data_IF_935763237347
#
_entry.id   IF_935763237347
#
_cell.length_a   1.000
_cell.length_b   1.000
_cell.length_c   1.000
_cell.angle_alpha   90.00
_cell.angle_beta   90.00
_cell.angle_gamma   90.00
#
_symmetry.space_group_name_H-M   'P 1'
#
loop_
_entity.id
_entity.type
_entity.pdbx_description
1 polymer ?
#
# COMPACT_ATOMS: atom_id res chain seq x y z
N UNK A 1 -15.86 -6.16 1.18
CA UNK A 1 -15.78 -5.07 1.04
C UNK A 1 -16.19 -4.87 -0.22
N UNK A 2 -17.40 -4.10 -0.45
CA UNK A 2 -17.58 -3.58 -1.75
C UNK A 2 -19.16 -2.56 -2.28
N UNK A 3 -18.25 -1.48 -2.38
CA UNK A 3 -19.14 -0.56 -2.83
C UNK A 3 -19.06 1.01 -2.02
N UNK A 4 -17.72 1.13 -1.66
CA UNK A 4 -17.48 2.20 -0.25
C UNK A 4 -17.09 3.42 -0.81
N UNK A 5 -17.84 4.12 -0.72
CA UNK A 5 -17.21 5.85 -0.89
C UNK A 5 -16.95 6.49 0.21
N UNK A 6 -15.65 6.82 0.74
CA UNK A 6 -15.10 8.25 1.24
C UNK A 6 -14.71 9.03 1.40
N UNK A 7 -15.39 10.34 0.77
CA UNK A 7 -15.06 11.68 0.60
C UNK A 7 -15.12 12.70 1.48
N UNK A 8 -14.41 13.88 1.21
CA UNK A 8 -14.55 15.18 2.08
C UNK A 8 -14.08 14.87 3.35
N UNK A 9 -12.38 14.52 4.05
CA UNK A 9 -12.47 14.62 5.08
C UNK A 9 -10.66 15.07 4.85
N UNK A 10 -10.71 15.31 6.27
CA UNK A 10 -9.07 15.75 6.90
C UNK A 10 -8.99 14.30 8.18
N UNK A 11 -7.45 14.16 7.76
CA UNK A 11 -6.83 13.71 8.62
C UNK A 11 -5.40 14.68 9.67
N UNK A 12 -5.18 14.31 10.49
CA UNK A 12 -4.09 14.65 10.94
C UNK A 12 -2.71 13.75 12.25
N UNK A 13 -2.41 13.65 12.25
CA UNK A 13 -1.19 13.16 13.15
C UNK A 13 -1.33 11.85 13.29
N UNK A 14 -1.90 11.04 12.25
CA UNK A 14 -2.61 9.56 12.58
C UNK A 14 -1.67 8.84 11.82
N UNK A 15 -0.78 7.36 11.99
CA UNK A 15 -0.18 6.56 11.96
C UNK A 15 -0.65 6.44 10.79
N UNK A 16 -1.74 5.77 9.80
CA UNK A 16 -1.86 5.49 8.79
C UNK A 16 -3.40 6.39 8.10
N UNK A 17 -3.49 6.81 7.70
CA UNK A 17 -3.94 7.53 6.57
C UNK A 17 -5.40 6.51 5.89
N UNK A 18 -5.39 6.20 4.52
CA UNK A 18 -6.46 5.46 3.84
C UNK A 18 -4.96 4.22 4.06
N UNK A 19 -6.09 3.29 4.68
CA UNK A 19 -5.76 1.79 4.89
C UNK A 19 -6.64 0.67 4.73
N UNK A 20 -6.27 -0.08 3.77
CA UNK A 20 -7.35 -1.43 3.64
C UNK A 20 -5.92 -2.59 3.55
N UNK A 21 -6.49 -3.53 4.28
CA UNK A 21 -5.68 -4.74 4.80
C UNK A 21 -6.17 -6.21 4.86
N UNK A 22 -5.74 -7.28 4.45
CA UNK A 22 -5.65 -8.59 4.60
C UNK A 22 -4.65 -9.90 5.07
N UNK A 23 -4.64 -10.49 5.89
CA UNK A 23 -3.45 -11.50 5.60
C UNK A 23 -3.82 -12.65 4.41
N UNK A 24 -2.50 -12.87 3.73
CA UNK A 24 -3.01 -13.87 2.95
C UNK A 24 -3.24 -15.57 3.82
N UNK A 25 -4.01 -16.00 3.49
CA UNK A 25 -4.79 -16.42 4.09
C UNK A 25 -6.17 -17.12 4.84
N UNK A 26 -6.59 -15.14 4.65
CA UNK A 26 -7.57 -14.68 4.60
C UNK A 26 -8.53 -14.96 3.93
N UNK A 27 -8.31 -14.51 2.59
CA UNK A 27 -9.45 -14.25 1.58
C UNK A 27 -9.86 -12.91 1.40
N UNK A 28 -10.94 -13.07 0.93
CA UNK A 28 -12.29 -11.67 0.89
C UNK A 28 -12.15 -11.29 -0.53
N UNK A 29 -12.56 -10.66 -0.99
CA UNK A 29 -12.54 -9.46 -1.69
C UNK A 29 -12.63 -7.79 -1.84
N UNK A 30 -12.50 -7.12 -1.69
CA UNK A 30 -12.65 -5.63 -1.82
C UNK A 30 -12.38 -5.07 -2.94
N UNK A 31 -13.38 -4.84 -3.54
CA UNK A 31 -13.26 -3.92 -4.73
C UNK A 31 -14.46 -2.44 -4.78
N UNK A 32 -14.24 -2.01 -5.58
CA UNK A 32 -14.96 -0.73 -5.98
C UNK A 32 -15.37 0.02 -4.85
N UNK A 33 -14.05 0.97 -4.56
CA UNK A 33 -13.56 1.74 -3.65
C UNK A 33 -13.47 3.16 -3.93
N UNK A 34 -13.85 4.07 -3.64
CA UNK A 34 -13.61 5.12 -4.20
C UNK A 34 -13.43 6.42 -2.66
N UNK A 35 -11.77 6.52 -2.97
CA UNK A 35 -11.38 7.43 -1.84
C UNK A 35 -11.27 9.39 -2.42
N UNK A 36 -11.83 9.95 -2.51
CA UNK A 36 -12.16 11.48 -2.83
C UNK A 36 -11.72 12.75 -1.93
N UNK A 37 -11.69 13.83 -2.41
CA UNK A 37 -11.25 15.07 -1.79
C UNK A 37 -11.10 15.04 -0.43
N UNK A 38 -9.63 14.17 0.06
CA UNK A 38 -8.87 13.92 1.42
C UNK A 38 -7.69 15.00 1.10
N UNK A 39 -7.76 15.23 2.52
CA UNK A 39 -6.14 16.48 3.19
C UNK A 39 -5.64 15.39 4.40
N UNK A 40 -4.24 15.40 4.21
CA UNK A 40 -3.49 14.88 5.23
C UNK A 40 -2.66 15.55 5.65
N UNK A 41 -1.97 15.67 6.95
CA UNK A 41 -1.15 16.68 7.42
C UNK A 41 -0.82 15.88 8.65
N UNK A 42 0.58 15.55 8.38
CA UNK A 42 1.49 14.49 9.36
C UNK A 42 0.70 13.37 9.74
N UNK A 43 0.47 12.49 8.79
CA UNK A 43 0.02 11.13 8.84
C UNK A 43 1.37 10.56 8.15
N UNK A 44 1.64 9.61 8.96
CA UNK A 44 3.42 9.17 8.79
C UNK A 44 3.06 8.45 7.55
N UNK A 45 2.18 7.25 7.35
CA UNK A 45 1.89 6.75 5.81
C UNK A 45 0.49 7.10 5.27
N UNK A 46 0.35 7.70 4.42
CA UNK A 46 -0.62 8.31 3.33
C UNK A 46 -1.83 7.05 3.20
N UNK A 47 -1.17 6.52 2.22
CA UNK A 47 -1.89 5.04 2.00
C UNK A 47 -0.97 3.70 1.84
N UNK A 48 -1.74 2.93 2.30
CA UNK A 48 -1.52 1.50 2.60
C UNK A 48 -2.29 0.68 2.34
N UNK A 49 -2.21 -0.09 0.80
CA UNK A 49 -2.70 -1.53 0.80
C UNK A 49 -2.27 -2.64 0.41
N UNK A 50 -2.69 -3.73 1.26
CA UNK A 50 -2.04 -4.60 1.61
C UNK A 50 -2.38 -6.22 2.05
N UNK A 51 -2.13 -7.01 0.85
CA UNK A 51 -2.25 -8.70 1.24
C UNK A 51 -1.61 -9.06 1.61
N UNK A 52 -0.56 -8.86 2.65
CA UNK A 52 0.53 -9.56 3.09
C UNK A 52 0.22 -8.86 5.30
N UNK A 53 -1.20 -8.84 5.34
CA UNK A 53 -1.50 -8.04 6.93
C UNK A 53 -0.91 -8.73 8.20
N UNK A 54 0.44 -9.18 8.51
CA UNK A 54 1.39 -9.90 9.19
C UNK A 54 1.66 -8.93 10.54
N UNK A 55 1.74 -9.33 11.57
CA UNK A 55 2.63 -8.05 12.87
C UNK A 55 3.80 -8.67 12.51
N UNK A 56 5.13 -8.20 13.10
CA UNK A 56 6.25 -8.05 13.15
C UNK A 56 6.48 -9.22 14.58
N UNK A 57 7.52 -10.19 14.67
CA UNK A 57 7.49 -10.53 16.09
C UNK A 57 8.21 -9.44 17.05
N UNK A 58 7.54 -9.85 18.16
CA UNK A 58 8.11 -8.74 19.15
C UNK A 58 9.59 -8.65 19.87
N UNK A 59 10.35 -9.71 19.47
CA UNK A 59 11.47 -9.78 19.94
C UNK A 59 12.35 -9.23 18.24
N UNK A 60 13.24 -8.36 18.80
CA UNK A 60 13.85 -7.64 17.75
C UNK A 60 15.20 -8.94 16.74
N UNK A 61 15.32 -9.31 17.23
CA UNK A 61 16.51 -10.67 16.95
C UNK A 61 15.78 -11.58 16.06
N UNK A 62 14.27 -11.85 16.23
CA UNK A 62 13.62 -12.64 14.94
C UNK A 62 12.88 -11.91 13.99
N UNK A 63 12.86 -10.07 13.98
CA UNK A 63 12.65 -9.20 13.12
C UNK A 63 13.85 -9.65 12.07
N UNK A 64 15.33 -9.50 12.31
CA UNK A 64 16.28 -9.23 11.44
C UNK A 64 16.43 -10.56 10.87
N UNK A 65 16.20 -12.17 11.67
CA UNK A 65 16.27 -13.37 11.23
C UNK A 65 15.33 -13.53 9.87
N UNK A 66 14.02 -12.88 9.95
CA UNK A 66 13.21 -12.89 9.12
C UNK A 66 13.77 -11.95 7.96
N UNK A 67 14.25 -10.73 8.32
CA UNK A 67 14.40 -9.90 7.11
C UNK A 67 16.09 -10.14 6.77
N UNK A 68 16.75 -10.95 6.59
CA UNK A 68 17.58 -11.65 6.91
C UNK A 68 17.54 -12.30 4.62
N UNK A 69 16.46 -13.03 4.91
CA UNK A 69 15.60 -13.28 3.54
C UNK A 69 15.41 -12.39 2.73
N UNK A 70 15.58 -11.02 3.17
CA UNK A 70 14.86 -9.77 2.66
C UNK A 70 13.59 -9.70 3.24
N UNK A 71 12.96 -8.45 2.22
CA UNK A 71 11.13 -8.31 2.43
C UNK A 71 12.04 -6.70 3.65
N UNK A 72 10.63 -6.21 4.19
CA UNK A 72 10.94 -5.23 5.17
C UNK A 72 9.76 -4.95 6.08
N UNK A 73 10.08 -3.93 7.18
CA UNK A 73 8.69 -3.62 8.23
C UNK A 73 7.93 -2.51 7.76
N UNK A 74 6.85 -2.13 8.29
CA UNK A 74 6.19 -1.08 8.02
C UNK A 74 5.03 -0.82 9.39
N UNK A 75 5.90 0.18 10.11
CA UNK A 75 5.19 0.27 11.52
C UNK A 75 5.50 -1.18 11.90
N UNK A 76 4.66 -2.17 13.05
CA UNK A 76 4.94 -2.92 13.48
C UNK A 76 4.37 -4.18 12.63
N UNK A 77 4.38 -4.28 11.26
CA UNK A 77 3.60 -5.12 10.84
C UNK A 77 5.54 -5.51 9.70
N UNK A 78 5.49 -7.38 9.39
CA UNK A 78 6.20 -7.57 8.32
C UNK A 78 6.26 -7.94 6.99
N UNK A 79 6.87 -7.72 5.72
CA UNK A 79 6.49 -8.26 4.77
C UNK A 79 7.73 -9.28 4.28
N UNK A 80 7.09 -10.28 3.60
CA UNK A 80 8.15 -11.39 3.30
C UNK A 80 8.87 -10.33 1.94
N UNK A 81 10.20 -11.27 1.62
CA UNK A 81 11.18 -10.54 0.37
C UNK A 81 10.46 -10.25 -0.74
N UNK A 82 10.66 -9.88 -1.63
CA UNK A 82 10.49 -10.24 -3.09
C UNK A 82 10.10 -10.61 -3.75
N UNK A 83 11.18 -12.08 -3.73
CA UNK A 83 11.25 -13.66 -3.95
C UNK A 83 10.24 -14.50 -3.53
N UNK A 84 9.52 -14.12 -2.57
CA UNK A 84 8.10 -14.66 -1.95
C UNK A 84 7.63 -15.43 -3.01
N UNK A 85 7.37 -17.10 -3.11
CA UNK A 85 6.85 -17.85 -3.84
C UNK A 85 5.47 -17.67 -3.87
N UNK A 86 4.64 -17.80 -5.35
CA UNK A 86 3.77 -17.60 -5.56
C UNK A 86 2.89 -19.04 -5.13
N UNK A 87 1.74 -18.94 -4.21
CA UNK A 87 1.16 -20.06 -4.06
C UNK A 87 -0.18 -20.14 -5.21
N UNK A 88 -1.22 -21.56 -5.12
CA UNK A 88 -1.76 -21.88 -6.03
C UNK A 88 -3.07 -20.61 -5.26
N UNK A 89 -4.04 -19.95 -6.22
CA UNK A 89 -4.80 -19.23 -6.37
C UNK A 89 -6.23 -20.05 -5.42
N UNK A 90 -6.54 -19.72 -4.46
CA UNK A 90 -8.21 -20.23 -3.48
C UNK A 90 -8.55 -19.03 -3.44
N UNK A 91 -9.87 -18.77 -3.66
CA UNK A 91 -10.92 -17.98 -3.75
C UNK A 91 -11.28 -17.68 -2.26
N UNK A 92 -10.85 -18.42 -1.51
CA UNK A 92 -11.77 -18.07 0.17
C UNK A 92 -10.54 -17.90 0.77
N UNK A 93 -9.42 -18.40 0.30
CA UNK A 93 -8.13 -17.60 0.97
C UNK A 93 -6.93 -16.78 0.61
N UNK A 94 -6.96 -16.31 -0.52
CA UNK A 94 -6.23 -15.29 -1.45
C UNK A 94 -7.20 -14.23 -1.53
N UNK A 95 -6.70 -12.94 -0.78
CA UNK A 95 -7.04 -11.87 -0.65
C UNK A 95 -7.12 -11.35 -2.37
N UNK A 96 -8.04 -10.43 -2.43
CA UNK A 96 -8.24 -9.76 -3.95
C UNK A 96 -8.50 -8.33 -3.47
N UNK A 97 -7.80 -7.77 -4.15
CA UNK A 97 -8.16 -5.94 -4.09
C UNK A 97 -8.21 -5.57 -5.67
N UNK A 98 -9.25 -5.10 -5.81
CA UNK A 98 -8.97 -4.67 -7.15
C UNK A 98 -10.69 -3.24 -7.35
N UNK A 99 -10.07 -2.58 -8.24
CA UNK A 99 -11.40 -1.54 -8.30
C UNK A 99 -11.24 -0.45 -7.49
N UNK A 100 -9.95 0.38 -7.48
CA UNK A 100 -9.57 1.08 -6.29
C UNK A 100 -9.13 2.46 -6.63
N UNK A 101 -10.22 3.63 -6.42
CA UNK A 101 -9.94 4.80 -7.03
C UNK A 101 -9.61 6.00 -6.23
N UNK A 102 -8.42 6.58 -5.69
CA UNK A 102 -7.86 7.59 -5.03
C UNK A 102 -8.19 8.62 -6.19
N UNK A 103 -8.67 9.99 -5.51
CA UNK A 103 -8.76 10.94 -6.41
C UNK A 103 -9.15 12.53 -5.47
N UNK A 104 -8.17 13.59 -6.01
CA UNK A 104 -8.04 14.90 -5.39
C UNK A 104 -7.42 14.50 -3.78
N UNK A 105 -6.36 13.99 -3.73
CA UNK A 105 -5.42 13.74 -2.11
C UNK A 105 -4.41 15.08 -2.22
N UNK A 106 -4.43 15.65 -1.15
CA UNK A 106 -2.85 15.68 -0.67
C UNK A 106 -2.59 15.81 0.69
N UNK A 107 -1.50 14.96 1.16
CA UNK A 107 -0.87 14.98 2.25
C UNK A 107 0.58 15.72 1.90
N UNK A 108 0.40 16.50 3.59
CA UNK A 108 1.58 17.43 3.65
C UNK A 108 2.16 16.94 5.37
N UNK A 109 3.39 17.57 5.52
CA UNK A 109 4.15 17.33 6.52
C UNK A 109 5.38 16.40 6.68
N UNK A 110 5.03 15.20 7.71
CA UNK A 110 6.49 15.10 8.07
C UNK A 110 5.72 13.30 7.47
N UNK A 111 5.39 13.24 6.64
CA UNK A 111 5.20 11.66 6.27
C UNK A 111 6.45 10.68 5.69
N UNK A 112 6.36 9.46 6.24
CA UNK A 112 8.04 8.30 6.51
C UNK A 112 7.56 8.01 4.81
N UNK A 113 6.66 7.47 4.24
CA UNK A 113 6.59 7.25 2.88
C UNK A 113 5.10 7.06 2.75
N UNK A 114 5.52 7.70 1.20
CA UNK A 114 4.21 8.42 0.29
C UNK A 114 3.04 6.85 0.18
N UNK A 115 3.49 5.67 0.15
CA UNK A 115 2.58 4.92 0.18
C UNK A 115 2.91 3.45 -0.19
N UNK A 116 2.12 2.57 0.03
CA UNK A 116 2.18 0.79 0.08
C UNK A 116 1.25 0.45 -0.34
N UNK A 117 1.78 -0.34 -2.13
CA UNK A 117 0.67 -1.18 -2.53
C UNK A 117 1.06 -2.71 -3.20
N UNK A 118 0.96 -3.45 -2.14
CA UNK A 118 1.41 -4.94 -2.22
C UNK A 118 0.56 -6.28 -2.10
N UNK A 119 0.49 -7.00 -3.69
CA UNK A 119 0.08 -7.80 -3.20
C UNK A 119 0.63 -9.10 -3.26
N UNK A 120 -0.20 -10.00 -3.20
CA UNK A 120 0.43 -11.34 -3.41
C UNK A 120 0.85 -12.26 -4.73
N UNK A 121 1.84 -12.84 -5.26
CA UNK A 121 2.25 -13.32 -6.32
C UNK A 121 1.34 -13.75 -7.18
N UNK A 122 0.23 -14.57 -6.36
CA UNK A 122 -0.80 -15.46 -6.67
C UNK A 122 -1.89 -14.30 -7.08
N UNK A 123 -2.38 -13.10 -6.64
CA UNK A 123 -3.31 -12.41 -6.99
C UNK A 123 -2.70 -11.14 -6.99
N UNK A 124 -2.09 -10.43 -8.10
CA UNK A 124 -1.69 -8.92 -7.95
C UNK A 124 -2.82 -8.04 -7.80
N UNK A 125 -2.71 -7.15 -7.08
CA UNK A 125 -3.81 -6.21 -6.75
C UNK A 125 -3.79 -5.31 -8.43
N UNK A 126 -5.38 -5.19 -8.52
CA UNK A 126 -5.74 -4.83 -9.97
C UNK A 126 -6.35 -3.49 -10.08
N UNK A 127 -6.49 -2.50 -10.69
CA UNK A 127 -7.16 -1.38 -11.13
C UNK A 127 -7.45 -0.53 -10.11
N UNK A 128 -6.09 -0.19 -9.87
CA UNK A 128 -5.72 0.39 -8.56
C UNK A 128 -5.46 2.61 -9.91
N UNK A 129 -6.38 2.98 -9.49
CA UNK A 129 -6.21 4.46 -10.17
C UNK A 129 -6.18 5.77 -9.56
N UNK A 130 -5.24 6.20 -9.69
CA UNK A 130 -4.82 7.61 -8.67
C UNK A 130 -4.97 8.68 -9.67
N UNK A 131 -5.77 9.73 -9.34
CA UNK A 131 -5.98 11.04 -10.13
C UNK A 131 -5.89 12.18 -8.81
N UNK A 132 -4.90 13.28 -10.14
CA UNK A 132 -4.38 14.30 -8.91
C UNK A 132 -4.17 13.94 -7.61
N UNK A 133 -3.24 13.20 -7.33
CA UNK A 133 -2.33 13.31 -5.61
C UNK A 133 -1.52 13.31 -5.35
N UNK A 134 -1.26 14.05 -4.26
CA UNK A 134 0.05 15.26 -4.22
C UNK A 134 0.11 14.81 -2.97
N UNK A 135 1.71 14.36 -2.98
CA UNK A 135 2.42 13.59 -1.23
C UNK A 135 3.47 13.79 -1.35
N UNK A 136 3.74 14.72 0.44
CA UNK A 136 4.93 14.94 0.76
C UNK A 136 5.05 13.73 1.70
N UNK A 137 6.51 13.33 1.65
CA UNK A 137 7.41 12.44 1.99
C UNK A 137 8.81 11.71 2.57
N UNK A 138 9.40 11.25 3.44
CA UNK A 138 10.58 10.60 2.89
C UNK A 138 11.19 9.80 2.13
N UNK A 139 9.87 8.73 1.77
CA UNK A 139 10.15 8.12 0.45
C UNK A 139 9.23 7.77 -0.29
N UNK A 140 9.36 7.34 -0.89
CA UNK A 140 8.28 7.34 -2.23
C UNK A 140 7.28 6.02 -2.08
N UNK A 141 6.37 5.85 -3.20
CA UNK A 141 5.20 4.71 -2.91
C UNK A 141 6.20 3.38 -3.26
N UNK A 142 6.21 2.82 -2.69
CA UNK A 142 6.74 1.04 -2.78
C UNK A 142 5.74 0.20 -3.60
N UNK A 143 5.63 -0.33 -4.74
CA UNK A 143 4.69 -1.13 -5.15
C UNK A 143 5.13 -2.68 -5.71
N UNK A 144 4.17 -4.13 -5.28
CA UNK A 144 4.41 -4.86 -5.64
C UNK A 144 3.21 -6.22 -5.67
N UNK A 145 3.55 -6.79 -7.03
CA UNK A 145 2.73 -7.72 -7.61
C UNK A 145 1.34 -6.92 -7.75
N UNK A 146 1.67 -5.63 -8.27
CA UNK A 146 0.21 -4.55 -8.38
C UNK A 146 0.26 -3.67 -9.52
N UNK A 147 -0.77 -3.25 -9.88
CA UNK A 147 -1.32 -2.26 -10.99
C UNK A 147 -1.37 -1.17 -10.63
N UNK A 148 -0.51 0.22 -11.15
CA UNK A 148 -1.20 1.48 -10.89
C UNK A 148 -1.28 2.24 -12.03
N UNK A 149 -2.39 2.97 -12.11
CA UNK A 149 -2.39 3.64 -13.57
C UNK A 149 -2.67 4.55 -12.67
N UNK A 150 -2.02 6.14 -13.29
CA UNK A 150 -2.05 7.56 -12.87
C UNK A 150 -2.08 7.97 -13.49
N UNK A 151 -2.86 9.33 -13.08
CA UNK A 151 -2.40 11.04 -14.09
C UNK A 151 -2.92 11.89 -13.29
N UNK A 152 -1.21 12.69 -12.86
CA UNK A 152 -1.06 13.57 -11.90
C UNK A 152 -0.64 13.54 -10.43
N UNK A 153 -0.37 12.32 -10.15
CA UNK A 153 0.95 11.52 -9.34
C UNK A 153 1.93 12.66 -9.00
N UNK A 154 2.02 12.90 -7.80
CA UNK A 154 3.21 14.20 -7.61
C UNK A 154 3.40 13.78 -6.64
N UNK A 155 4.51 13.30 -6.09
CA UNK A 155 5.16 13.03 -4.90
C UNK A 155 6.48 13.74 -4.98
N UNK A 156 6.80 14.17 -3.37
CA UNK A 156 8.02 15.08 -3.54
C UNK A 156 8.61 13.76 -2.14
N UNK A 157 9.73 13.84 -2.58
CA UNK A 157 10.43 12.32 -2.00
C UNK A 157 11.91 12.97 -1.30
N UNK A 158 11.90 12.93 -0.19
CA UNK A 158 13.74 13.40 0.72
C UNK A 158 14.47 12.38 0.11
N UNK A 159 14.01 11.31 -0.23
CA UNK A 159 15.29 9.97 -0.45
C UNK A 159 14.43 8.92 -0.68
N UNK A 160 15.58 8.39 -1.76
CA UNK A 160 15.67 7.11 -2.29
C UNK A 160 14.55 7.47 -3.52
N UNK A 161 14.17 6.37 -4.29
CA UNK A 161 12.88 6.22 -5.58
C UNK A 161 11.58 6.44 -5.32
N UNK A 162 11.82 7.68 -6.18
CA UNK A 162 9.88 8.35 -6.34
C UNK A 162 9.10 7.07 -6.31
N UNK A 163 9.08 6.02 -6.72
CA UNK A 163 8.27 4.98 -7.25
C UNK A 163 9.67 3.42 -7.13
N UNK A 164 9.34 3.25 -6.06
CA UNK A 164 9.97 1.84 -5.61
C UNK A 164 8.99 0.94 -6.74
N UNK A 165 9.50 0.00 -7.18
CA UNK A 165 8.92 -1.05 -8.64
C UNK A 165 9.65 -2.32 -8.46
N UNK A 166 9.07 -3.10 -7.51
CA UNK A 166 9.67 -4.62 -6.78
C UNK A 166 8.74 -5.65 -8.07
N UNK A 167 8.82 -7.03 -7.37
CA UNK A 167 8.09 -7.58 -8.44
C UNK A 167 7.05 -7.99 -8.95
N UNK A 168 6.55 -8.08 -10.09
CA UNK A 168 4.86 -7.96 -10.50
C UNK A 168 4.61 -6.57 -9.94
N UNK A 169 5.04 -5.30 -10.35
CA UNK A 169 4.71 -3.93 -9.91
C UNK A 169 4.79 -3.42 -11.49
N UNK A 170 3.48 -2.68 -11.60
CA UNK A 170 2.95 -1.83 -12.96
C UNK A 170 2.51 -0.98 -12.33
N UNK A 171 3.41 0.21 -13.59
CA UNK A 171 2.87 1.29 -13.24
C UNK A 171 2.82 1.82 -14.45
N UNK A 172 1.34 2.47 -14.86
CA UNK A 172 0.90 3.46 -16.17
C UNK A 172 1.29 5.25 -15.53
N UNK A 173 1.26 5.85 -16.19
CA UNK A 173 1.93 7.42 -15.83
C UNK A 173 0.66 8.04 -17.15
#
# INVERSE_FOLDING_TARGET
>A
MNNVRVENNTFEGSMYGIRIKSPRGKGGEVKNIVYRNTRMHNVEVPLVFSAYYKAAPIVQAEVDKLLQAGGFTLGEQIYPPDSDPKQPFDKYKTPHFSNITVENLTSTGDSKAAAYIIGTPEAPLSGFHFSNVNIEADRGLRIRNAELESKGLNLQVKAGPVIQKDAGAIVHQ
#
